data_IF_708645684665
#
_entry.id   IF_708645684665
#
_cell.length_a   1.000
_cell.length_b   1.000
_cell.length_c   1.000
_cell.angle_alpha   90.00
_cell.angle_beta   90.00
_cell.angle_gamma   90.00
#
_symmetry.space_group_name_H-M   'P 1'
#
loop_
_entity.id
_entity.type
_entity.pdbx_description
1 polymer ?
#
# COMPACT_ATOMS: atom_id res chain seq x y z
N UNK A 1 -14.39 11.25 -5.18
CA UNK A 1 -13.13 11.98 -5.72
C UNK A 1 -11.88 11.17 -5.26
N UNK A 2 -12.23 10.99 -3.87
CA UNK A 2 -11.05 10.25 -2.92
C UNK A 2 -11.33 8.91 -3.72
N UNK A 3 -12.51 8.03 -4.10
CA UNK A 3 -12.20 6.59 -4.18
C UNK A 3 -12.27 6.68 -5.59
N UNK A 4 -12.31 7.83 -6.76
CA UNK A 4 -12.00 7.84 -8.31
C UNK A 4 -10.37 8.05 -8.04
N UNK A 5 -9.59 8.62 -7.36
CA UNK A 5 -8.13 9.18 -6.89
C UNK A 5 -7.63 7.88 -6.40
N UNK A 6 -8.00 7.19 -5.71
CA UNK A 6 -7.69 5.86 -4.79
C UNK A 6 -8.11 4.36 -6.20
N UNK A 7 -8.62 4.37 -6.84
CA UNK A 7 -9.19 3.36 -8.00
C UNK A 7 -8.17 4.08 -9.09
N UNK A 8 -8.43 5.32 -9.85
CA UNK A 8 -7.16 5.16 -10.90
C UNK A 8 -5.55 5.13 -10.43
N UNK A 9 -5.21 5.17 -9.51
CA UNK A 9 -3.60 5.25 -9.15
C UNK A 9 -3.54 3.78 -8.81
N UNK A 10 -4.60 2.72 -8.04
CA UNK A 10 -4.52 1.32 -8.47
C UNK A 10 -4.46 0.76 -9.66
N UNK A 11 -5.35 1.16 -10.60
CA UNK A 11 -5.25 0.66 -11.71
C UNK A 11 -3.97 1.18 -12.62
N UNK A 12 -3.49 2.30 -12.48
CA UNK A 12 -2.50 2.57 -12.63
C UNK A 12 -1.16 1.38 -12.49
N UNK A 13 -0.85 1.16 -11.27
CA UNK A 13 -0.08 0.56 -10.51
C UNK A 13 -0.28 -1.26 -10.69
N UNK A 14 -1.47 -1.38 -10.77
CA UNK A 14 -1.73 -2.92 -11.32
C UNK A 14 -1.49 -3.15 -12.76
N UNK A 15 -1.14 -2.45 -13.89
CA UNK A 15 -0.92 -2.13 -15.31
C UNK A 15 0.40 -2.15 -14.89
N UNK A 16 1.09 -1.23 -14.27
CA UNK A 16 2.61 -0.91 -13.95
C UNK A 16 3.27 -2.68 -13.56
N UNK A 17 2.77 -3.42 -12.63
CA UNK A 17 3.41 -4.30 -12.23
C UNK A 17 2.73 -5.60 -13.12
N UNK A 18 1.74 -5.92 -14.02
CA UNK A 18 1.56 -6.32 -15.20
C UNK A 18 2.75 -6.40 -16.17
N UNK A 19 3.11 -5.24 -16.50
CA UNK A 19 4.20 -4.60 -17.45
C UNK A 19 5.80 -5.25 -17.44
N UNK A 20 5.70 -4.91 -15.60
CA UNK A 20 7.15 -5.45 -15.04
C UNK A 20 7.39 -7.07 -14.97
N UNK A 21 6.11 -7.72 -14.34
CA UNK A 21 6.25 -9.32 -14.60
C UNK A 21 6.71 -9.78 -15.99
N UNK A 22 5.32 -8.97 -16.76
CA UNK A 22 5.78 -9.54 -18.52
C UNK A 22 7.83 -9.18 -18.84
N UNK A 23 8.32 -7.99 -18.47
CA UNK A 23 9.57 -7.93 -18.74
C UNK A 23 10.06 -8.47 -17.77
N UNK A 24 10.05 -9.15 -17.01
CA UNK A 24 10.65 -9.96 -15.88
C UNK A 24 10.72 -11.67 -16.32
N UNK A 25 9.90 -12.01 -17.02
CA UNK A 25 9.02 -13.00 -17.91
C UNK A 25 10.25 -13.63 -18.50
N UNK A 26 10.43 -12.32 -19.76
CA UNK A 26 10.69 -12.42 -21.36
C UNK A 26 12.75 -12.23 -20.86
N UNK A 27 12.98 -11.19 -19.70
CA UNK A 27 14.07 -11.26 -19.17
C UNK A 27 14.75 -12.87 -18.89
N UNK A 28 13.80 -13.68 -18.20
CA UNK A 28 14.20 -15.16 -17.73
C UNK A 28 14.09 -15.74 -18.30
N UNK A 29 13.47 -15.92 -19.78
CA UNK A 29 13.26 -16.46 -21.09
C UNK A 29 14.37 -16.47 -22.08
N UNK A 30 15.08 -14.86 -22.06
CA UNK A 30 16.38 -14.77 -22.40
C UNK A 30 17.73 -15.03 -22.02
N UNK A 31 17.69 -14.86 -20.56
CA UNK A 31 18.48 -15.84 -20.08
C UNK A 31 18.71 -17.07 -19.79
N UNK A 32 17.55 -18.04 -19.83
CA UNK A 32 17.23 -19.30 -20.38
C UNK A 32 17.84 -19.75 -21.12
N UNK A 33 17.99 -19.39 -22.70
CA UNK A 33 18.51 -19.67 -23.97
C UNK A 33 19.64 -19.38 -23.68
N UNK A 34 20.82 -18.49 -22.59
CA UNK A 34 21.78 -17.94 -22.68
C UNK A 34 22.78 -19.16 -21.51
N UNK A 35 21.97 -19.57 -20.62
CA UNK A 35 22.60 -20.11 -20.05
C UNK A 35 22.70 -21.53 -19.48
N UNK A 36 23.03 -22.44 -20.34
CA UNK A 36 22.85 -23.72 -20.27
C UNK A 36 24.06 -24.47 -20.15
N UNK A 37 23.79 -23.87 -18.56
CA UNK A 37 25.55 -24.41 -18.00
C UNK A 37 24.96 -23.69 -16.49
N UNK A 38 25.40 -24.41 -15.51
CA UNK A 38 25.59 -24.17 -14.12
C UNK A 38 24.11 -24.06 -13.03
N UNK A 39 24.09 -25.22 -12.02
CA UNK A 39 22.99 -24.72 -11.27
C UNK A 39 23.49 -23.44 -10.04
N UNK A 40 22.40 -23.63 -9.36
CA UNK A 40 22.37 -22.82 -7.91
C UNK A 40 22.40 -21.90 -7.88
N UNK A 41 20.98 -21.22 -7.47
CA UNK A 41 20.80 -19.94 -6.57
C UNK A 41 19.06 -19.68 -6.27
N UNK A 42 18.83 -20.28 -5.15
CA UNK A 42 17.55 -19.88 -4.43
C UNK A 42 16.61 -18.42 -4.47
N UNK A 43 16.60 -17.94 -5.78
CA UNK A 43 16.17 -16.93 -5.49
C UNK A 43 14.42 -17.06 -5.66
N UNK A 44 13.78 -16.94 -4.16
CA UNK A 44 12.32 -17.02 -3.72
C UNK A 44 11.67 -16.19 -4.42
N UNK A 45 11.09 -15.91 -5.64
CA UNK A 45 10.31 -15.15 -6.18
C UNK A 45 8.76 -14.87 -5.42
N UNK A 46 8.42 -14.49 -4.42
CA UNK A 46 7.58 -14.99 -3.65
C UNK A 46 6.08 -14.74 -4.77
N UNK A 47 5.70 -15.11 -5.35
CA UNK A 47 4.33 -15.10 -6.63
C UNK A 47 3.25 -14.86 -5.60
N UNK A 48 2.78 -14.41 -4.71
CA UNK A 48 2.04 -13.76 -3.41
C UNK A 48 1.79 -13.95 -2.04
N UNK A 49 1.06 -13.56 -1.59
CA UNK A 49 0.62 -13.10 -0.31
C UNK A 49 0.55 -14.88 0.37
N UNK A 50 1.64 -15.12 1.09
CA UNK A 50 1.82 -16.85 1.59
C UNK A 50 0.60 -16.55 2.35
N UNK A 51 -0.57 -15.86 2.97
CA UNK A 51 -1.23 -15.78 4.17
C UNK A 51 -0.78 -15.49 5.19
N UNK A 52 -1.84 -14.88 6.87
CA UNK A 52 -1.28 -15.05 7.69
C UNK A 52 -1.71 -13.31 8.32
N UNK A 53 -1.63 -13.08 9.93
CA UNK A 53 -2.54 -11.78 10.19
C UNK A 53 -2.12 -10.41 9.89
N UNK A 54 -2.66 -9.60 9.61
CA UNK A 54 -1.53 -8.67 9.27
C UNK A 54 -1.43 -7.92 10.84
N UNK A 55 -0.07 -7.51 11.20
CA UNK A 55 -0.06 -6.76 12.32
C UNK A 55 -0.90 -5.30 12.12
N UNK A 56 -1.23 -4.99 13.47
CA UNK A 56 -1.70 -3.55 13.17
C UNK A 56 -0.55 -2.31 13.03
N UNK A 57 -1.53 -1.90 11.99
CA UNK A 57 -0.76 -0.66 11.35
C UNK A 57 -0.34 0.53 11.80
N UNK A 58 -1.02 0.57 12.68
CA UNK A 58 -0.14 1.28 13.72
C UNK A 58 -0.09 1.39 15.10
N UNK A 59 1.32 0.83 15.87
CA UNK A 59 1.31 0.22 16.94
C UNK A 59 0.94 0.91 17.89
N UNK A 60 0.89 2.13 17.84
CA UNK A 60 0.82 3.45 18.94
C UNK A 60 -0.70 3.54 19.78
N UNK A 61 -1.71 3.00 18.16
CA UNK A 61 -2.98 3.45 18.39
C UNK A 61 -3.81 2.37 17.87
N UNK A 62 -4.98 1.50 18.62
CA UNK A 62 -5.90 0.61 18.41
C UNK A 62 -7.34 1.40 18.46
N UNK A 63 -7.30 2.67 18.22
CA UNK A 63 -8.82 3.42 17.86
C UNK A 63 -9.23 3.63 16.74
N UNK A 64 -10.14 3.35 16.61
CA UNK A 64 -10.89 3.00 15.00
C UNK A 64 -12.23 4.28 15.07
N UNK A 65 -11.75 5.52 14.36
CA UNK A 65 -12.57 6.34 14.26
C UNK A 65 -13.66 6.68 13.08
N UNK A 66 -13.23 5.83 12.45
CA UNK A 66 -14.34 5.51 11.01
C UNK A 66 -13.90 4.12 10.40
N UNK A 67 -14.82 3.29 10.41
CA UNK A 67 -14.94 1.82 9.93
C UNK A 67 -14.98 2.01 8.28
N UNK A 68 -14.87 0.75 7.74
CA UNK A 68 -15.10 0.54 5.67
C UNK A 68 -16.77 0.01 6.09
N UNK A 69 -17.34 0.69 4.60
CA UNK A 69 -18.42 0.95 4.36
C UNK A 69 -19.58 2.29 4.32
N UNK A 70 -20.47 2.51 4.43
CA UNK A 70 -21.01 3.55 3.85
C UNK A 70 -20.61 4.24 5.80
N UNK A 71 -21.04 5.62 5.59
CA UNK A 71 -20.97 6.59 6.76
C UNK A 71 -21.57 8.07 6.00
N UNK A 72 -21.89 8.73 6.78
CA UNK A 72 -22.28 10.23 6.60
C UNK A 72 -20.36 11.19 6.48
N UNK A 73 -20.56 11.86 5.36
CA UNK A 73 -19.01 12.71 4.89
C UNK A 73 -18.60 13.01 6.00
N UNK A 74 -17.61 12.83 7.08
CA UNK A 74 -17.11 13.92 7.73
C UNK A 74 -16.06 15.33 7.48
N UNK A 75 -16.28 15.54 6.08
CA UNK A 75 -15.82 16.45 5.47
C UNK A 75 -15.88 16.84 3.86
N UNK A 76 -16.05 18.21 3.45
CA UNK A 76 -15.93 18.24 1.96
C UNK A 76 -14.82 17.73 1.47
N UNK A 77 -15.18 16.67 0.62
CA UNK A 77 -14.03 16.11 -0.24
C UNK A 77 -14.06 14.59 0.08
N UNK A 78 -14.76 14.42 1.03
CA UNK A 78 -14.55 12.95 1.98
C UNK A 78 -15.39 12.46 0.89
N UNK A 79 -15.89 11.04 1.02
CA UNK A 79 -16.65 9.89 0.64
C UNK A 79 -17.94 9.48 1.51
N UNK A 80 -18.83 9.09 0.88
CA UNK A 80 -19.97 8.49 2.06
C UNK A 80 -20.13 7.17 1.74
N UNK A 81 -18.95 6.83 0.93
CA UNK A 81 -18.64 4.79 1.02
C UNK A 81 -16.93 5.04 1.65
N UNK A 82 -16.50 4.27 2.54
CA UNK A 82 -14.84 4.22 3.21
C UNK A 82 -14.56 3.37 2.59
N UNK A 83 -13.36 3.13 1.86
CA UNK A 83 -12.54 2.12 1.27
C UNK A 83 -11.63 1.24 2.65
N UNK A 84 -11.62 2.24 3.66
CA UNK A 84 -10.64 1.61 4.50
C UNK A 84 -10.80 2.13 6.36
N UNK A 85 -10.32 1.63 6.90
CA UNK A 85 -10.23 2.04 8.40
C UNK A 85 -9.53 2.95 8.46
N UNK A 86 -10.23 4.29 9.53
CA UNK A 86 -9.41 5.25 9.73
C UNK A 86 -9.06 5.05 11.31
N UNK A 87 -7.73 5.05 11.84
CA UNK A 87 -7.25 5.03 12.79
C UNK A 87 -6.79 6.24 13.29
N UNK A 88 -7.52 6.80 14.55
CA UNK A 88 -6.93 7.99 15.13
C UNK A 88 -5.81 8.11 16.10
N UNK A 89 -4.77 8.39 15.51
CA UNK A 89 -3.20 8.84 16.10
C UNK A 89 -2.54 10.37 16.64
N UNK A 90 -1.65 9.94 17.55
CA UNK A 90 -1.09 11.00 17.52
C UNK A 90 -0.20 11.61 16.19
N UNK A 91 0.15 12.80 15.59
CA UNK A 91 1.35 13.16 14.54
C UNK A 91 1.95 12.77 14.69
N UNK A 92 3.14 12.08 14.07
CA UNK A 92 4.32 11.64 13.72
C UNK A 92 4.32 9.91 14.34
N UNK A 93 2.70 9.64 15.08
CA UNK A 93 3.49 8.44 15.07
C UNK A 93 3.79 7.21 14.03
N UNK A 94 4.10 6.22 14.35
CA UNK A 94 5.05 5.57 13.71
C UNK A 94 3.81 4.63 12.78
N UNK A 95 3.86 4.21 11.63
CA UNK A 95 3.35 3.44 10.90
C UNK A 95 4.43 2.37 9.67
N UNK A 96 3.55 1.47 10.13
CA UNK A 96 4.15 0.04 10.13
C UNK A 96 3.54 -0.87 8.62
N UNK A 97 4.55 -1.57 8.03
CA UNK A 97 4.07 -2.28 6.97
C UNK A 97 3.50 -3.33 7.51
N UNK A 98 1.91 -3.68 6.95
CA UNK A 98 1.17 -4.61 6.81
C UNK A 98 1.81 -6.01 6.69
N UNK A 99 2.42 -6.49 5.66
CA UNK A 99 3.46 -7.71 5.40
C UNK A 99 4.54 -7.38 4.65
N UNK A 100 5.45 -8.52 3.78
CA UNK A 100 6.18 -8.30 3.28
C UNK A 100 5.93 -7.63 2.47
N UNK A 101 6.14 -6.81 1.25
CA UNK A 101 6.40 -6.32 0.13
C UNK A 101 7.14 -5.51 -0.79
N UNK A 102 6.78 -4.87 -1.51
CA UNK A 102 7.66 -3.47 -2.30
C UNK A 102 6.69 -2.25 -2.09
N UNK A 103 7.25 -1.08 -2.54
CA UNK A 103 6.99 -0.09 -2.44
C UNK A 103 6.44 0.17 -3.96
N UNK A 104 4.93 0.14 -4.11
CA UNK A 104 4.44 0.38 -5.58
C UNK A 104 4.11 1.85 -5.77
N UNK A 105 4.23 2.65 -4.74
CA UNK A 105 3.99 4.14 -4.75
C UNK A 105 4.51 5.06 -3.82
N UNK A 106 4.45 6.02 -3.92
CA UNK A 106 4.65 6.79 -2.87
C UNK A 106 4.40 8.52 -3.38
N UNK A 107 3.91 9.36 -2.73
CA UNK A 107 3.80 10.98 -3.10
C UNK A 107 2.92 11.58 -2.52
N UNK A 108 1.65 12.91 -2.76
CA UNK A 108 1.02 13.64 -2.37
C UNK A 108 -0.20 13.39 -3.27
N UNK A 109 -1.37 13.74 -2.95
CA UNK A 109 -2.72 14.29 -3.47
C UNK A 109 -3.43 14.72 -2.76
N UNK A 110 -3.85 15.86 -3.22
CA UNK A 110 -4.74 17.19 -2.96
C UNK A 110 -6.26 16.25 -1.52
N UNK A 111 -6.40 15.04 -2.23
CA UNK A 111 -7.32 13.94 -1.42
C UNK A 111 -6.50 13.43 -0.45
N UNK A 112 -5.55 12.18 -1.06
CA UNK A 112 -4.88 11.53 -0.23
C UNK A 112 -4.28 11.52 1.12
N UNK A 113 -3.44 12.73 0.71
CA UNK A 113 -2.02 13.43 1.49
C UNK A 113 -0.83 12.64 0.99
N UNK A 114 -0.26 13.05 1.81
CA UNK A 114 1.30 12.17 1.74
C UNK A 114 0.73 10.84 1.81
N UNK A 115 1.20 9.47 0.82
CA UNK A 115 0.35 8.20 0.72
C UNK A 115 2.06 7.23 0.60
N UNK A 116 1.70 5.89 0.80
CA UNK A 116 2.56 4.89 0.45
C UNK A 116 1.49 3.70 0.12
N UNK A 117 2.10 3.42 -0.83
CA UNK A 117 1.06 1.86 -1.51
C UNK A 117 2.06 0.88 -1.64
N UNK A 118 1.77 -0.13 -1.06
CA UNK A 118 2.79 -1.72 -0.72
C UNK A 118 1.78 -2.84 -1.63
N UNK A 119 2.32 -3.51 -2.55
CA UNK A 119 2.26 -4.57 -3.14
C UNK A 119 2.83 -5.83 -2.38
N UNK A 120 2.34 -6.83 -2.00
CA UNK A 120 2.61 -7.98 -1.43
C UNK A 120 2.46 -8.95 -2.06
N UNK A 121 2.34 -8.84 -3.30
CA UNK A 121 1.81 -9.78 -4.77
C UNK A 121 0.78 -10.55 -4.70
N UNK A 122 0.30 -11.39 -5.76
CA UNK A 122 -0.78 -11.95 -6.14
C UNK A 122 -2.15 -10.71 -6.34
N UNK A 123 -1.77 -9.44 -6.56
CA UNK A 123 -2.93 -8.76 -6.29
C UNK A 123 -3.30 -8.05 -5.26
N UNK A 124 -2.93 -7.97 -4.01
CA UNK A 124 -2.92 -7.73 -2.84
C UNK A 124 -2.39 -6.35 -2.14
N UNK A 125 -2.62 -5.55 -2.34
CA UNK A 125 -2.20 -4.26 -2.06
C UNK A 125 -2.28 -3.75 -0.59
N UNK A 126 -1.55 -2.94 0.08
CA UNK A 126 -1.97 -2.30 1.37
C UNK A 126 -1.93 -0.75 1.03
N UNK A 127 -2.69 0.36 1.99
CA UNK A 127 -2.76 1.95 1.34
C UNK A 127 -2.32 2.22 2.56
N UNK A 128 -1.67 3.43 2.64
CA UNK A 128 -1.73 3.95 3.66
C UNK A 128 -1.68 5.65 3.30
N UNK A 129 -2.56 6.74 4.16
CA UNK A 129 -2.79 7.63 3.79
C UNK A 129 -2.52 8.83 4.96
N UNK A 130 -2.71 10.23 4.35
CA UNK A 130 -2.80 11.18 5.47
C UNK A 130 -1.80 11.62 6.04
N UNK A 131 -0.23 10.55 5.46
CA UNK A 131 0.92 10.94 6.14
C UNK A 131 1.49 12.27 6.19
N UNK A 132 1.88 12.23 7.57
CA UNK A 132 3.16 13.87 7.84
C UNK A 132 4.38 13.29 7.15
N UNK A 133 5.16 12.29 7.11
CA UNK A 133 6.15 12.02 6.47
C UNK A 133 5.95 10.66 5.84
N UNK A 134 6.25 10.80 4.74
CA UNK A 134 7.18 9.27 3.73
C UNK A 134 8.45 8.22 4.39
N UNK A 135 8.81 7.41 4.87
CA UNK A 135 10.08 7.07 5.20
C UNK A 135 10.42 6.14 3.56
N UNK A 136 10.02 5.75 3.51
CA UNK A 136 10.04 4.99 2.16
C UNK A 136 10.33 5.71 0.56
N UNK A 137 10.98 4.71 -0.23
CA UNK A 137 10.81 5.28 -1.79
C UNK A 137 10.09 3.76 -2.65
N UNK A 138 9.59 4.44 -3.71
CA UNK A 138 8.83 3.61 -4.53
C UNK A 138 10.36 2.39 -5.14
N UNK A 139 10.05 1.29 -5.75
CA UNK A 139 10.57 0.28 -5.76
C UNK A 139 11.69 -0.31 -4.59
N UNK A 140 11.21 0.26 -3.19
CA UNK A 140 11.84 -0.71 -1.97
C UNK A 140 10.98 -1.73 -1.49
N UNK A 141 11.69 -2.46 -1.24
CA UNK A 141 11.48 -3.94 -0.60
C UNK A 141 11.01 -3.42 0.86
N UNK A 142 10.38 -3.75 1.60
CA UNK A 142 10.00 -3.51 3.04
C UNK A 142 9.36 -5.05 3.68
N UNK A 143 9.69 -5.33 5.33
CA UNK A 143 9.70 -6.61 5.52
C UNK A 143 8.41 -5.87 6.57
N UNK A 144 7.45 -7.25 6.94
CA UNK A 144 6.56 -7.11 7.83
C UNK A 144 6.58 -6.07 9.14
N UNK A 145 5.76 -5.25 9.49
CA UNK A 145 6.34 -4.27 10.68
C UNK A 145 7.41 -3.25 10.92
N UNK A 146 8.25 -3.46 9.25
CA UNK A 146 8.86 -2.10 9.41
C UNK A 146 7.92 -0.36 9.16
N UNK A 147 8.95 0.43 9.62
CA UNK A 147 8.06 1.90 10.13
C UNK A 147 8.53 2.07 8.23
N UNK A 148 7.15 2.13 8.27
CA UNK A 148 7.58 3.15 6.33
C UNK A 148 6.70 4.38 6.11
N UNK A 149 5.67 5.15 7.11
CA UNK A 149 5.73 6.47 7.00
C UNK A 149 5.32 6.93 9.00
N UNK A 150 4.68 8.08 8.80
CA UNK A 150 4.20 8.80 10.10
C UNK A 150 3.14 9.41 10.33
N UNK A 151 2.07 9.11 10.69
CA UNK A 151 1.04 9.07 11.16
C UNK A 151 0.58 11.08 10.86
N UNK A 152 -0.08 11.72 9.67
CA UNK A 152 -0.41 12.83 9.84
C UNK A 152 -2.20 13.20 9.98
N UNK A 153 -2.76 14.52 8.88
CA UNK A 153 -3.62 14.50 8.76
C UNK A 153 -3.50 15.80 7.09
N UNK A 154 -2.66 15.19 6.35
CA UNK A 154 -2.41 15.92 4.67
C UNK A 154 -3.65 15.19 4.23
N UNK A 155 -3.92 15.98 3.12
CA UNK A 155 -5.13 15.94 1.96
C UNK A 155 -6.35 16.07 2.68
N UNK A 156 -7.56 15.24 2.63
CA UNK A 156 -8.47 15.68 2.90
C UNK A 156 -9.04 14.81 4.15
N UNK A 157 -8.41 15.68 5.44
CA UNK A 157 -8.37 15.10 6.66
C UNK A 157 -9.12 16.07 7.93
N UNK A 158 -9.87 15.53 8.63
CA UNK A 158 -10.60 16.40 9.89
C UNK A 158 -9.83 16.24 11.44
N UNK A 159 -8.27 15.43 10.79
CA UNK A 159 -7.33 15.54 12.14
C UNK A 159 -6.36 14.10 12.03
N UNK A 160 -5.13 13.95 12.63
CA UNK A 160 -4.25 13.38 12.80
C UNK A 160 -4.74 12.06 12.87
N UNK A 161 -5.14 11.15 11.91
CA UNK A 161 -4.90 9.71 11.47
C UNK A 161 -4.51 9.07 10.55
N UNK A 162 -4.38 7.76 10.69
CA UNK A 162 -4.20 6.90 9.27
C UNK A 162 -5.37 6.30 8.41
N UNK A 163 -5.19 6.67 7.42
CA UNK A 163 -6.30 5.97 6.88
C UNK A 163 -5.26 4.64 6.17
N UNK A 164 -6.30 3.37 6.08
CA UNK A 164 -5.73 2.04 6.18
C UNK A 164 -6.96 1.19 5.45
N UNK A 165 -6.19 1.00 4.01
CA UNK A 165 -6.67 0.63 2.87
C UNK A 165 -6.09 -1.28 2.70
N UNK A 166 -7.35 -2.14 2.32
CA UNK A 166 -7.09 -3.17 1.81
C UNK A 166 -7.55 -3.51 0.50
N UNK A 167 -6.58 -4.58 0.02
CA UNK A 167 -7.08 -4.22 -1.63
C UNK A 167 -6.89 -5.42 -2.55
N UNK A 168 -7.57 -6.01 -2.50
CA UNK A 168 -6.95 -7.59 -3.22
C UNK A 168 -7.90 -7.87 -4.86
N UNK A 169 -7.28 -7.79 -5.81
CA UNK A 169 -7.47 -8.19 -7.55
C UNK A 169 -8.74 -7.03 -7.83
N UNK A 170 -8.15 -5.35 -7.05
CA UNK A 170 -9.02 -4.45 -7.18
C UNK A 170 -10.15 -3.60 -6.65
N UNK A 171 -10.34 -4.75 -5.74
CA UNK A 171 -12.11 -4.64 -4.45
C UNK A 171 -11.13 -4.71 -3.37
N UNK A 172 -11.85 -3.57 -2.62
CA UNK A 172 -11.41 -3.42 -1.37
C UNK A 172 -12.62 -3.85 -0.45
#
# INVERSE_FOLDING_TARGET
QEIEAENQLIQEMLAAEAAAKKAAEEKKQQEVQKNNASADSNVNTNDGYEGGVFPWPCPSSHKITSGFGYRDKPTAGATSYHQGYDIGASAGAAIVAAADGVVTSTGYSSVLGNYVILSHGGGLFTIYEHCSAVLVSQGQSVSRGSTIAKVGSTGVSTGPHLHFGVQLNGKY
#
